data_IF_288114703461
#
_entry.id   IF_288114703461
#
_cell.length_a   1.000
_cell.length_b   1.000
_cell.length_c   1.000
_cell.angle_alpha   90.00
_cell.angle_beta   90.00
_cell.angle_gamma   90.00
#
_symmetry.space_group_name_H-M   'P 1'
#
loop_
_entity.id
_entity.type
_entity.pdbx_description
1 polymer ?
#
# COMPACT_ATOMS: atom_id res chain seq x y z
N UNK A 1 -32.69 -48.23 -36.97
CA UNK A 1 -33.60 -48.14 -36.24
C UNK A 1 -33.40 -48.39 -34.67
N UNK A 2 -32.14 -47.22 -34.06
CA UNK A 2 -32.17 -47.50 -32.44
C UNK A 2 -32.93 -47.33 -31.34
N UNK A 3 -33.29 -47.02 -29.81
CA UNK A 3 -34.33 -46.58 -29.01
C UNK A 3 -33.21 -45.74 -28.80
N UNK A 4 -34.09 -44.94 -28.52
CA UNK A 4 -33.18 -43.55 -27.61
C UNK A 4 -33.17 -43.85 -26.15
N UNK A 5 -32.25 -43.61 -25.28
CA UNK A 5 -32.13 -43.52 -24.20
C UNK A 5 -33.61 -42.12 -23.37
N UNK A 6 -33.87 -42.46 -22.26
CA UNK A 6 -34.38 -41.80 -21.20
C UNK A 6 -33.54 -40.51 -21.10
N UNK A 7 -34.00 -39.13 -20.51
CA UNK A 7 -33.22 -38.13 -20.22
C UNK A 7 -32.85 -38.20 -18.70
N UNK A 8 -31.92 -37.73 -18.06
CA UNK A 8 -32.04 -37.54 -16.69
C UNK A 8 -33.00 -36.31 -15.82
N UNK A 9 -33.60 -36.51 -14.78
CA UNK A 9 -34.00 -35.63 -14.36
C UNK A 9 -33.48 -34.10 -14.18
N UNK A 10 -33.32 -32.80 -14.18
CA UNK A 10 -33.33 -31.60 -14.09
C UNK A 10 -32.43 -31.43 -12.80
N UNK A 11 -31.57 -30.90 -12.04
CA UNK A 11 -30.97 -30.47 -10.90
C UNK A 11 -31.68 -29.22 -10.63
N UNK A 12 -32.68 -29.35 -9.14
CA UNK A 12 -33.21 -28.60 -8.96
C UNK A 12 -31.77 -26.73 -8.24
N UNK A 13 -32.76 -25.90 -8.30
CA UNK A 13 -31.09 -24.75 -7.86
C UNK A 13 -31.20 -24.66 -6.67
N UNK A 14 -30.22 -24.64 -5.85
CA UNK A 14 -29.47 -24.35 -4.91
C UNK A 14 -30.49 -22.79 -4.34
N UNK A 15 -30.64 -23.11 -2.82
CA UNK A 15 -31.20 -21.73 -2.28
C UNK A 15 -30.86 -21.07 -1.76
N UNK A 16 -30.66 -19.59 -1.86
CA UNK A 16 -29.73 -18.37 -1.29
C UNK A 16 -30.13 -18.28 0.14
N UNK A 17 -28.15 -18.22 0.59
CA UNK A 17 -28.36 -18.07 1.83
C UNK A 17 -28.28 -16.86 2.08
N UNK A 18 -29.35 -16.26 3.25
CA UNK A 18 -29.26 -14.85 3.49
C UNK A 18 -28.63 -14.33 4.16
N UNK A 19 -28.19 -12.52 3.63
CA UNK A 19 -26.87 -12.21 4.14
C UNK A 19 -27.45 -11.92 5.49
N UNK A 20 -25.99 -12.30 6.04
CA UNK A 20 -25.70 -11.45 7.54
C UNK A 20 -25.37 -10.24 7.65
N UNK A 21 -26.25 -9.51 8.19
CA UNK A 21 -26.55 -7.96 8.63
C UNK A 21 -24.99 -8.20 9.27
N UNK A 22 -24.54 -6.61 9.38
CA UNK A 22 -23.37 -6.64 9.82
C UNK A 22 -24.26 -5.79 11.12
N UNK A 23 -23.88 -6.31 12.70
CA UNK A 23 -24.35 -5.61 13.85
C UNK A 23 -23.53 -4.25 14.27
N UNK A 24 -23.81 -3.15 14.90
CA UNK A 24 -23.53 -1.78 14.83
C UNK A 24 -22.24 -2.03 16.02
N UNK A 25 -21.26 -1.12 15.76
CA UNK A 25 -20.32 -1.60 17.32
C UNK A 25 -20.71 -0.07 18.11
N UNK A 26 -20.17 -0.86 19.48
CA UNK A 26 -20.74 0.07 20.83
C UNK A 26 -19.60 1.11 21.14
N UNK A 27 -19.54 2.05 21.93
CA UNK A 27 -18.85 3.52 21.43
C UNK A 27 -17.81 3.08 23.00
N UNK A 28 -16.84 3.70 22.70
CA UNK A 28 -15.49 3.44 23.21
C UNK A 28 -15.98 4.10 24.89
N UNK A 29 -16.04 3.47 26.09
CA UNK A 29 -15.52 3.33 27.36
C UNK A 29 -14.76 2.63 28.01
N UNK A 30 -13.50 3.00 28.08
CA UNK A 30 -12.41 1.99 28.36
C UNK A 30 -11.05 2.03 28.27
N UNK A 31 -10.64 3.07 27.36
CA UNK A 31 -9.08 2.91 27.11
C UNK A 31 -8.37 4.27 28.10
N UNK A 32 -8.04 3.82 29.13
CA UNK A 32 -7.73 5.37 29.74
C UNK A 32 -5.80 4.90 29.44
N UNK A 33 -5.85 5.97 29.09
CA UNK A 33 -3.88 7.02 28.88
C UNK A 33 -3.75 7.81 27.68
N UNK A 34 -4.36 9.05 27.66
CA UNK A 34 -4.20 9.82 26.57
C UNK A 34 -2.98 11.07 26.82
N UNK A 35 -2.62 10.62 26.04
CA UNK A 35 -1.75 12.22 25.53
C UNK A 35 -2.31 13.07 25.35
N UNK A 36 -2.01 14.20 25.91
CA UNK A 36 -3.23 15.57 25.16
C UNK A 36 -2.76 16.06 24.27
N UNK A 37 -3.50 15.74 23.02
CA UNK A 37 -3.56 16.91 21.42
C UNK A 37 -3.58 15.96 20.72
N UNK A 38 -4.82 15.75 20.68
CA UNK A 38 -5.99 15.02 19.31
C UNK A 38 -6.95 15.70 18.94
N UNK A 39 -7.24 16.44 17.95
CA UNK A 39 -8.34 17.02 17.44
C UNK A 39 -9.55 16.15 17.75
N UNK A 40 -10.90 16.81 17.71
CA UNK A 40 -11.89 15.95 18.33
C UNK A 40 -12.74 15.07 17.07
N UNK A 41 -11.84 14.72 16.03
CA UNK A 41 -12.59 13.92 15.16
C UNK A 41 -11.85 12.60 15.04
N UNK A 42 -10.99 12.23 15.52
CA UNK A 42 -10.43 10.86 15.59
C UNK A 42 -11.38 9.79 16.81
N UNK A 43 -11.93 9.06 15.62
CA UNK A 43 -12.78 7.78 16.47
C UNK A 43 -11.48 6.65 16.02
N UNK A 44 -11.25 6.49 17.09
CA UNK A 44 -10.53 4.95 17.17
C UNK A 44 -11.16 3.63 17.15
N UNK A 45 -10.88 2.92 16.13
CA UNK A 45 -11.41 1.52 16.67
C UNK A 45 -9.84 0.33 16.98
N UNK A 46 -10.57 -0.43 17.90
CA UNK A 46 -9.33 -1.40 18.01
C UNK A 46 -9.80 -2.48 17.26
N UNK A 47 -8.69 -3.41 16.68
CA UNK A 47 -9.52 -4.53 16.43
C UNK A 47 -9.15 -5.58 17.26
N UNK A 48 -9.32 -7.12 17.14
CA UNK A 48 -9.88 -8.37 17.94
C UNK A 48 -8.19 -8.44 18.59
N UNK A 49 -6.99 -7.97 18.08
CA UNK A 49 -5.81 -8.44 18.12
C UNK A 49 -4.95 -6.91 19.44
N UNK A 50 -5.61 -5.94 19.40
CA UNK A 50 -5.55 -5.11 20.48
C UNK A 50 -4.51 -3.78 19.31
N UNK A 51 -4.53 -3.96 18.24
CA UNK A 51 -3.85 -3.20 17.21
C UNK A 51 -4.59 -1.07 16.74
N UNK A 52 -4.41 -0.53 17.37
CA UNK A 52 -4.71 0.72 17.27
C UNK A 52 -4.46 0.96 15.37
N UNK A 53 -5.70 0.86 15.05
CA UNK A 53 -5.78 1.84 13.76
C UNK A 53 -6.45 2.59 14.01
N UNK A 54 -5.55 4.63 13.14
CA UNK A 54 -5.82 5.31 12.78
C UNK A 54 -6.73 5.34 11.71
N UNK A 55 -8.02 5.08 11.54
CA UNK A 55 -9.41 4.88 10.40
C UNK A 55 -9.73 7.04 10.29
N UNK A 56 -8.75 7.48 9.18
CA UNK A 56 -8.89 8.76 8.59
C UNK A 56 -10.08 8.21 8.30
N UNK A 57 -11.17 9.03 8.73
CA UNK A 57 -12.56 9.18 8.18
C UNK A 57 -12.35 9.97 7.11
N UNK A 58 -11.70 9.74 5.93
CA UNK A 58 -11.84 10.07 4.12
C UNK A 58 -11.10 9.07 3.55
N UNK A 59 -12.53 8.11 2.77
CA UNK A 59 -12.87 7.33 1.80
C UNK A 59 -12.87 7.94 0.40
N UNK A 60 -12.49 9.10 0.44
CA UNK A 60 -12.10 10.14 -1.01
C UNK A 60 -11.22 9.46 -1.83
N UNK A 61 -11.86 7.86 -2.22
CA UNK A 61 -10.74 6.89 -3.38
C UNK A 61 -11.67 6.39 -4.23
N UNK A 62 -12.72 6.42 -4.38
CA UNK A 62 -13.81 5.43 -5.06
C UNK A 62 -13.84 5.93 -6.26
N UNK A 63 -13.14 5.26 -7.74
CA UNK A 63 -14.16 4.52 -9.03
C UNK A 63 -13.73 3.39 -9.33
N UNK A 64 -14.82 2.41 -9.68
CA UNK A 64 -14.73 1.04 -10.02
C UNK A 64 -15.49 1.09 -11.70
N UNK A 65 -15.86 -0.11 -12.01
CA UNK A 65 -15.58 -0.34 -13.20
C UNK A 65 -15.66 0.20 -14.57
N UNK A 66 -15.83 1.79 -14.34
CA UNK A 66 -16.83 3.00 -15.43
C UNK A 66 -15.86 3.91 -15.75
N UNK A 67 -14.33 3.98 -15.67
CA UNK A 67 -13.77 5.02 -15.74
C UNK A 67 -12.55 5.26 -14.60
N UNK A 68 -11.86 3.98 -14.13
CA UNK A 68 -11.86 4.10 -12.75
C UNK A 68 -10.19 4.46 -12.32
N UNK A 69 -9.69 5.25 -11.48
CA UNK A 69 -7.98 5.02 -11.13
C UNK A 69 -8.32 4.56 -9.69
N UNK A 70 -6.89 3.57 -9.49
CA UNK A 70 -6.70 3.44 -8.09
C UNK A 70 -6.90 3.59 -6.95
N UNK A 71 -7.34 3.48 -6.23
CA UNK A 71 -7.82 3.83 -4.78
C UNK A 71 -6.42 3.61 -3.53
N UNK A 72 -6.91 3.88 -2.64
CA UNK A 72 -5.51 3.63 -1.28
C UNK A 72 -5.62 2.25 -1.08
N UNK A 73 -7.15 1.60 -0.94
CA UNK A 73 -6.94 0.06 -0.83
C UNK A 73 -6.37 -0.92 -2.00
N UNK A 74 -6.13 -0.53 -3.33
CA UNK A 74 -5.67 -0.83 -4.23
C UNK A 74 -3.93 -1.07 -4.03
N UNK A 75 -3.20 0.28 -4.37
CA UNK A 75 -2.65 0.21 -4.06
C UNK A 75 -1.33 -0.42 -2.80
N UNK A 76 -2.41 -0.07 -1.37
CA UNK A 76 -1.75 -1.11 -0.27
C UNK A 76 -1.92 -2.76 -0.69
N UNK A 77 -2.92 -3.30 -1.15
CA UNK A 77 -2.52 -4.29 -1.79
C UNK A 77 -1.62 -4.75 -2.64
N UNK A 78 -1.14 -3.76 -4.03
CA UNK A 78 -0.30 -3.93 -4.60
C UNK A 78 1.24 -3.90 -4.60
N UNK A 79 1.42 -2.65 -3.52
CA UNK A 79 2.73 -2.84 -2.69
C UNK A 79 3.42 -4.08 -2.87
N UNK A 80 2.62 -4.91 -1.60
CA UNK A 80 2.55 -6.32 -1.58
C UNK A 80 3.06 -7.59 -1.86
N UNK A 81 1.95 -7.44 -2.99
CA UNK A 81 2.14 -8.50 -4.26
C UNK A 81 3.47 -7.93 -5.16
N UNK A 82 3.82 -6.79 -5.62
CA UNK A 82 4.68 -6.42 -6.14
C UNK A 82 5.93 -6.89 -5.63
N UNK A 83 6.25 -6.35 -4.34
CA UNK A 83 7.72 -6.86 -3.67
C UNK A 83 7.78 -8.04 -3.30
N UNK A 84 6.40 -8.96 -3.46
CA UNK A 84 6.94 -10.54 -2.95
C UNK A 84 6.49 -11.05 -4.38
N UNK A 85 6.39 -10.81 -5.46
CA UNK A 85 6.26 -10.93 -6.68
C UNK A 85 5.49 -12.44 -7.21
N UNK A 86 3.95 -11.88 -5.73
CA UNK A 86 2.31 -13.12 -6.08
C UNK A 86 2.10 -13.55 -7.24
N UNK A 87 2.06 -12.59 -8.33
CA UNK A 87 1.82 -12.36 -9.67
C UNK A 87 2.89 -13.23 -10.90
N UNK A 88 3.46 -13.49 -10.56
CA UNK A 88 5.06 -13.82 -11.28
C UNK A 88 5.62 -14.70 -10.61
N UNK A 89 5.98 -15.85 -11.73
CA UNK A 89 6.86 -16.87 -11.48
C UNK A 89 8.19 -16.22 -10.34
N UNK A 90 8.68 -17.36 -9.69
CA UNK A 90 9.76 -17.19 -8.97
C UNK A 90 11.00 -16.97 -10.04
N UNK A 91 11.13 -17.29 -10.85
CA UNK A 91 12.28 -17.03 -11.65
C UNK A 91 12.31 -15.45 -12.56
N UNK A 92 11.01 -15.17 -12.77
CA UNK A 92 10.92 -13.68 -13.58
C UNK A 92 10.67 -12.92 -11.99
N UNK A 93 10.25 -12.97 -10.93
CA UNK A 93 10.73 -12.42 -9.91
C UNK A 93 12.44 -11.57 -9.73
N UNK A 94 13.28 -12.84 -9.47
CA UNK A 94 13.94 -12.98 -9.22
C UNK A 94 15.32 -11.64 -10.38
N UNK A 95 14.51 -11.94 -11.32
CA UNK A 95 14.99 -10.83 -12.83
C UNK A 95 14.79 -9.37 -12.08
N UNK A 96 13.40 -9.50 -12.01
CA UNK A 96 12.70 -8.06 -11.28
C UNK A 96 13.50 -7.05 -10.17
N UNK A 97 14.21 -8.24 -9.28
CA UNK A 97 14.74 -8.07 -8.03
C UNK A 97 16.61 -8.08 -8.41
N UNK A 98 16.81 -8.22 -8.98
CA UNK A 98 18.23 -7.86 -9.72
C UNK A 98 18.88 -6.37 -9.73
N UNK A 99 19.06 -5.80 -8.43
CA UNK A 99 18.61 -4.25 -8.03
C UNK A 99 20.10 -4.14 -8.59
N UNK A 100 20.16 -3.16 -9.50
CA UNK A 100 21.91 -2.49 -9.57
C UNK A 100 21.71 -1.31 -8.18
N UNK A 101 23.20 -1.45 -8.00
CA UNK A 101 23.54 -0.36 -6.97
C UNK A 101 23.06 1.09 -7.35
N UNK A 102 22.67 2.24 -6.63
CA UNK A 102 22.55 3.54 -7.22
C UNK A 102 24.03 3.99 -6.52
N UNK A 103 24.86 5.01 -7.37
CA UNK A 103 25.83 5.09 -6.81
C UNK A 103 25.74 6.48 -5.74
N UNK A 104 26.76 6.20 -4.37
CA UNK A 104 26.51 7.33 -3.72
C UNK A 104 25.35 7.24 -2.85
N UNK A 105 24.57 6.06 -2.68
CA UNK A 105 23.40 5.73 -1.68
C UNK A 105 23.15 4.43 -1.58
N UNK A 106 24.11 4.51 -0.17
CA UNK A 106 23.98 2.61 0.45
C UNK A 106 22.62 2.30 0.58
N UNK A 107 22.77 1.24 0.38
CA UNK A 107 21.30 -0.16 0.83
C UNK A 107 20.32 0.54 -0.04
N UNK A 108 20.33 0.89 -1.44
CA UNK A 108 19.13 1.51 -2.27
C UNK A 108 20.04 0.53 -3.47
N UNK A 109 19.47 0.33 -4.68
CA UNK A 109 19.19 -0.05 -5.99
C UNK A 109 17.80 0.03 -6.15
N UNK A 110 17.96 -0.23 -7.83
CA UNK A 110 16.52 0.17 -8.86
C UNK A 110 16.68 -1.58 -9.45
N UNK A 111 15.54 -1.97 -9.29
CA UNK A 111 15.74 -3.17 -10.42
C UNK A 111 14.73 -2.89 -11.58
N UNK A 112 14.10 -3.83 -12.35
CA UNK A 112 12.85 -3.73 -13.35
C UNK A 112 11.65 -3.28 -12.99
N UNK A 113 11.85 -1.78 -12.86
CA UNK A 113 10.48 -1.13 -12.64
C UNK A 113 9.93 -1.09 -11.00
N UNK A 114 10.99 -1.43 -10.37
CA UNK A 114 10.80 -1.02 -8.65
C UNK A 114 12.42 -1.29 -8.12
N UNK A 115 12.13 -0.31 -6.97
CA UNK A 115 13.64 0.03 -6.38
C UNK A 115 13.63 -0.76 -4.93
N UNK A 116 14.77 -0.72 -4.33
CA UNK A 116 14.91 -0.55 -2.85
C UNK A 116 15.58 0.18 -2.23
N UNK A 117 15.49 0.53 -0.99
CA UNK A 117 15.56 1.50 -0.08
C UNK A 117 15.29 0.98 1.23
N UNK A 118 16.89 0.93 1.92
CA UNK A 118 16.88 0.44 3.46
C UNK A 118 15.87 -0.46 4.07
N UNK A 119 15.54 -1.58 2.78
CA UNK A 119 14.66 -3.00 2.87
C UNK A 119 12.95 -2.56 2.51
N UNK A 120 12.97 -1.36 2.42
CA UNK A 120 11.45 -1.05 1.73
C UNK A 120 11.62 -1.08 -0.01
N UNK A 121 10.93 -2.36 -0.49
CA UNK A 121 10.28 -2.80 -1.85
C UNK A 121 9.36 -1.98 -2.27
N UNK A 122 9.30 -1.10 -3.56
CA UNK A 122 8.20 -0.78 -4.64
C UNK A 122 8.38 0.64 -5.60
N UNK A 123 7.62 1.56 -5.40
CA UNK A 123 7.94 2.32 -6.34
C UNK A 123 7.43 3.66 -5.62
N UNK A 124 8.32 4.95 -6.07
CA UNK A 124 7.57 6.33 -5.85
C UNK A 124 7.33 7.24 -7.87
N UNK A 125 6.63 7.43 -7.44
CA UNK A 125 5.52 8.70 -8.81
C UNK A 125 5.67 9.46 -8.80
N UNK A 126 6.28 10.55 -9.60
CA UNK A 126 6.23 12.01 -9.83
C UNK A 126 5.67 11.97 -11.13
N UNK A 127 4.43 13.30 -11.21
CA UNK A 127 3.96 13.63 -11.83
C UNK A 127 3.88 15.46 -12.19
N UNK A 128 3.25 15.41 -13.30
CA UNK A 128 3.29 17.70 -12.62
C UNK A 128 1.83 17.74 -11.87
N UNK A 129 2.01 18.09 -10.31
CA UNK A 129 1.32 18.30 -9.19
C UNK A 129 0.78 17.30 -8.44
N UNK A 130 1.67 16.07 -8.86
CA UNK A 130 1.33 15.23 -8.42
C UNK A 130 2.85 13.77 -8.00
N UNK A 131 2.74 13.96 -6.27
CA UNK A 131 3.52 12.35 -6.44
C UNK A 131 3.18 11.36 -5.74
N UNK A 132 3.93 10.20 -5.37
CA UNK A 132 3.45 9.07 -5.04
C UNK A 132 4.26 8.03 -4.18
N UNK A 133 4.43 7.52 -3.19
CA UNK A 133 5.23 6.49 -2.80
C UNK A 133 4.29 5.14 -2.57
N UNK A 134 4.46 3.88 -2.98
CA UNK A 134 3.87 2.83 -2.63
C UNK A 134 4.80 1.92 -2.58
N UNK A 135 5.48 1.80 -1.20
CA UNK A 135 6.37 0.76 -0.76
C UNK A 135 5.97 -0.70 0.15
N UNK A 136 6.43 -1.47 0.18
CA UNK A 136 6.39 -2.93 1.26
C UNK A 136 7.28 -3.34 2.24
N UNK A 137 7.21 -2.84 3.29
CA UNK A 137 8.99 -3.63 3.96
C UNK A 137 8.39 -5.08 3.99
N UNK A 138 9.11 -5.84 3.71
CA UNK A 138 8.54 -7.64 4.07
C UNK A 138 8.99 -7.82 5.27
N UNK A 139 10.20 -7.24 5.95
CA UNK A 139 10.22 -8.09 7.59
C UNK A 139 9.41 -7.24 8.64
N UNK A 140 8.43 -6.62 8.10
CA UNK A 140 7.55 -5.83 9.20
C UNK A 140 5.89 -6.48 8.67
N UNK A 141 5.99 -7.04 7.91
CA UNK A 141 5.03 -6.54 6.81
C UNK A 141 3.91 -5.69 6.81
N UNK A 142 5.14 -4.83 6.80
CA UNK A 142 4.40 -3.11 6.44
C UNK A 142 3.81 -3.01 5.16
N UNK A 143 2.90 -1.80 4.93
CA UNK A 143 2.97 -1.17 3.86
C UNK A 143 3.04 0.31 4.13
N UNK A 144 3.30 0.72 3.36
CA UNK A 144 3.70 2.87 3.04
C UNK A 144 2.87 2.88 1.51
N UNK A 145 1.63 3.95 1.75
CA UNK A 145 1.17 4.40 0.89
C UNK A 145 1.03 6.03 0.42
N UNK A 146 1.80 6.99 -0.09
CA UNK A 146 1.70 8.42 0.13
C UNK A 146 0.84 8.70 -1.64
N UNK A 147 0.39 9.63 -1.29
CA UNK A 147 -0.55 10.36 -2.43
C UNK A 147 -0.16 11.85 -2.05
N UNK A 148 0.11 12.35 -2.77
CA UNK A 148 0.27 14.00 -2.37
C UNK A 148 -0.10 15.09 -3.90
N UNK A 149 -0.74 16.25 -3.79
CA UNK A 149 -1.09 16.72 -4.61
C UNK A 149 -0.12 18.09 -5.09
N UNK A 150 1.25 17.51 -4.55
CA UNK A 150 2.63 18.69 -5.09
C UNK A 150 3.47 17.67 -4.93
N UNK A 151 4.09 18.55 -6.05
CA UNK A 151 5.64 18.09 -6.64
C UNK A 151 6.85 18.96 -6.76
N UNK A 152 6.46 20.00 -5.77
CA UNK A 152 7.06 21.01 -5.47
C UNK A 152 8.19 20.66 -4.99
N UNK A 153 9.74 20.99 -5.15
CA UNK A 153 10.66 20.63 -5.08
C UNK A 153 10.55 21.58 -3.37
N UNK A 154 11.41 20.84 -2.55
CA UNK A 154 12.33 21.42 -1.19
C UNK A 154 13.66 20.99 -1.02
N UNK A 155 14.38 22.40 -1.10
CA UNK A 155 15.82 22.00 -0.91
C UNK A 155 16.46 20.89 -1.93
N UNK A 156 15.58 20.94 -3.18
CA UNK A 156 16.11 19.50 -4.12
C UNK A 156 15.25 18.31 -3.85
N UNK A 157 14.73 18.26 -2.64
CA UNK A 157 13.68 16.65 -2.50
C UNK A 157 12.59 17.31 -2.79
N UNK A 158 12.19 16.10 -3.41
CA UNK A 158 10.63 15.78 -3.49
C UNK A 158 9.74 15.71 -2.33
N UNK A 159 8.73 15.96 -2.29
CA UNK A 159 8.48 16.47 -0.76
C UNK A 159 7.58 14.62 -0.53
N UNK A 160 6.97 13.96 -1.32
CA UNK A 160 7.40 12.77 -1.13
C UNK A 160 8.56 11.91 -0.12
N UNK A 161 9.27 11.70 -0.82
CA UNK A 161 10.51 11.90 0.22
C UNK A 161 11.05 12.43 1.57
N UNK A 162 10.88 13.16 1.99
CA UNK A 162 10.64 14.34 2.90
C UNK A 162 9.22 13.34 3.73
N UNK A 163 7.88 13.69 3.40
CA UNK A 163 7.37 13.02 3.79
C UNK A 163 7.37 11.40 4.14
N UNK A 164 7.95 10.75 3.37
CA UNK A 164 8.11 9.17 3.55
C UNK A 164 9.25 9.03 4.94
N UNK A 165 10.35 9.93 4.77
CA UNK A 165 11.14 9.64 5.60
C UNK A 165 10.96 10.26 6.83
N UNK A 166 9.88 11.37 6.93
CA UNK A 166 9.57 11.72 8.44
C UNK A 166 8.44 10.63 8.79
N UNK A 167 7.72 10.01 8.29
CA UNK A 167 6.72 8.89 8.67
C UNK A 167 7.72 7.80 9.30
N UNK A 168 8.79 7.30 8.05
CA UNK A 168 9.47 5.90 8.40
C UNK A 168 10.52 6.37 9.67
N UNK A 169 10.99 7.43 9.91
CA UNK A 169 11.80 7.90 11.12
C UNK A 169 11.18 7.64 12.64
N UNK A 170 9.69 7.41 12.48
CA UNK A 170 8.58 7.35 13.50
C UNK A 170 8.53 5.51 13.68
N UNK A 171 7.99 5.53 12.76
CA UNK A 171 6.91 3.74 12.50
C UNK A 171 8.11 2.62 12.61
N UNK A 172 9.09 3.48 11.73
CA UNK A 172 10.18 1.89 11.30
C UNK A 172 11.59 2.57 11.39
N UNK A 173 11.65 3.18 12.73
CA UNK A 173 13.38 4.06 12.93
C UNK A 173 14.83 3.07 12.24
N UNK A 174 14.40 2.12 12.12
CA UNK A 174 16.02 0.69 11.50
C UNK A 174 15.53 0.65 9.69
N UNK A 175 14.35 1.62 9.60
CA UNK A 175 14.25 1.07 7.64
C UNK A 175 14.05 2.47 7.41
N UNK A 176 14.65 3.71 7.75
CA UNK A 176 14.19 4.75 7.42
C UNK A 176 14.34 5.16 5.23
N UNK A 177 13.16 5.74 5.08
CA UNK A 177 13.16 5.64 3.73
C UNK A 177 13.67 7.11 3.31
N UNK A 178 15.12 6.82 2.16
CA UNK A 178 15.80 7.73 1.85
C UNK A 178 15.64 7.52 0.07
N UNK A 179 15.64 9.04 -0.37
CA UNK A 179 16.22 8.92 -1.99
C UNK A 179 16.87 10.03 -1.91
N UNK A 180 18.12 10.39 -3.54
CA UNK A 180 18.29 11.10 -3.67
C UNK A 180 18.13 12.74 -4.13
N UNK A 181 18.62 13.44 -3.44
CA UNK A 181 17.68 15.07 -3.99
C UNK A 181 17.66 15.14 -5.81
N UNK A 182 16.90 15.44 -6.42
CA UNK A 182 17.17 15.82 -7.96
C UNK A 182 17.73 16.32 -8.18
N UNK A 183 18.75 15.71 -9.30
CA UNK A 183 20.01 16.61 -9.89
C UNK A 183 21.31 16.19 -9.20
N UNK A 184 21.39 15.76 -7.76
CA UNK A 184 22.58 15.06 -7.07
C UNK A 184 23.33 14.17 -8.34
N UNK A 185 22.96 14.00 -9.29
CA UNK A 185 24.20 13.11 -10.35
C UNK A 185 24.23 13.81 -11.33
N UNK A 186 23.97 15.40 -11.71
CA UNK A 186 24.90 15.89 -12.23
C UNK A 186 26.39 16.40 -11.85
N UNK A 187 27.30 15.63 -12.12
CA UNK A 187 28.39 15.77 -11.95
C UNK A 187 28.73 17.22 -12.74
N UNK A 188 29.49 18.48 -11.42
CA UNK A 188 30.10 19.80 -12.02
C UNK A 188 31.37 19.23 -13.05
#
# INVERSE_FOLDING_TARGET
>A
MAPRRPRPPGRRPAARRPRRRARPCLPVVGCASAAPSAPSSTTGCCDRHGRTGLLTRDDTGRRRPDGTRPDLHDLHRWAKMVATGTLLSPATQAERERFITVPGYDGAGYGLGLFRTHGWIGHNGSLPGYESVTMYLPEQDATMVLLLNTAILHDGFEPSTLFARAITSVITPDHVYELPAEGSDRNP
#
